data_IF_785695954839
#
_entry.id   IF_785695954839
#
_cell.length_a   1.000
_cell.length_b   1.000
_cell.length_c   1.000
_cell.angle_alpha   90.00
_cell.angle_beta   90.00
_cell.angle_gamma   90.00
#
_symmetry.space_group_name_H-M   'P 1'
#
loop_
_entity.id
_entity.type
_entity.pdbx_description
1 polymer ?
#
# COMPACT_ATOMS: atom_id res chain seq x y z
N UNK A 1 9.19 28.27 15.05
CA UNK A 1 9.61 26.74 15.94
C UNK A 1 8.54 25.42 15.17
N UNK A 2 9.12 24.78 14.94
CA UNK A 2 8.90 23.17 15.15
C UNK A 2 9.56 23.27 13.27
N UNK A 3 10.28 22.01 13.62
CA UNK A 3 10.88 20.92 12.89
C UNK A 3 10.47 19.72 13.58
N UNK A 4 9.34 19.15 13.95
CA UNK A 4 9.02 17.80 14.39
C UNK A 4 9.97 16.70 13.56
N UNK A 5 10.73 15.88 14.16
CA UNK A 5 11.59 15.52 13.52
C UNK A 5 10.97 14.21 12.78
N UNK A 6 10.79 14.20 11.66
CA UNK A 6 10.97 13.21 11.22
C UNK A 6 11.21 11.72 11.44
N UNK A 7 10.65 10.95 12.52
CA UNK A 7 10.33 9.45 12.48
C UNK A 7 9.91 9.07 11.21
N UNK A 8 10.64 8.74 10.28
CA UNK A 8 10.55 7.94 9.14
C UNK A 8 11.11 6.50 9.34
N UNK A 9 10.11 5.13 9.45
CA UNK A 9 10.21 4.01 9.42
C UNK A 9 10.51 3.68 7.80
N UNK A 10 11.63 3.14 7.85
CA UNK A 10 12.29 2.88 6.38
C UNK A 10 11.63 1.51 6.66
N UNK A 11 11.14 1.03 5.16
CA UNK A 11 10.48 -0.18 4.75
C UNK A 11 11.52 -0.14 3.17
N UNK A 12 11.10 -1.66 3.25
CA UNK A 12 11.30 -1.98 1.49
C UNK A 12 9.75 -2.49 1.16
N UNK A 13 9.84 -1.50 -0.42
CA UNK A 13 8.33 -2.88 -1.24
C UNK A 13 9.34 -3.61 -1.38
N UNK A 14 8.12 -4.86 -1.40
CA UNK A 14 8.18 -6.08 -1.84
C UNK A 14 8.44 -6.59 -3.51
N UNK A 15 7.99 -5.44 -4.26
CA UNK A 15 7.42 -4.96 -5.84
C UNK A 15 9.06 -5.00 -6.09
N UNK A 16 9.02 -3.59 -6.01
CA UNK A 16 10.27 -3.03 -6.85
C UNK A 16 11.71 -2.76 -6.01
N UNK A 17 11.70 -3.40 -4.72
CA UNK A 17 12.84 -3.53 -3.63
C UNK A 17 13.07 -2.06 -3.62
N UNK A 18 12.42 -1.35 -3.46
CA UNK A 18 12.79 0.38 -3.47
C UNK A 18 12.76 0.88 -1.72
N UNK A 19 13.53 1.63 -1.13
CA UNK A 19 13.82 1.82 0.21
C UNK A 19 12.22 3.22 0.63
N UNK A 20 11.54 2.95 0.78
CA UNK A 20 10.06 3.73 1.25
C UNK A 20 10.22 4.36 2.89
N UNK A 21 9.98 5.65 2.86
CA UNK A 21 10.06 6.61 3.85
C UNK A 21 8.86 6.49 4.60
N UNK A 22 7.95 5.70 5.25
CA UNK A 22 6.64 5.81 6.14
C UNK A 22 7.07 6.67 6.87
N UNK A 23 5.73 7.48 7.74
CA UNK A 23 5.47 8.12 8.95
C UNK A 23 5.47 7.10 10.11
N UNK A 24 5.84 7.53 10.85
CA UNK A 24 5.77 6.46 12.43
C UNK A 24 4.80 6.53 12.75
N UNK A 25 3.63 7.37 12.72
CA UNK A 25 2.25 6.91 13.08
C UNK A 25 1.83 6.57 12.24
N UNK A 26 2.24 5.28 11.62
CA UNK A 26 1.67 4.39 10.32
C UNK A 26 1.14 3.31 11.91
N UNK A 27 -0.13 2.90 11.16
CA UNK A 27 -0.80 1.66 11.98
C UNK A 27 -1.07 0.11 11.27
N UNK A 28 -1.12 -0.50 12.02
CA UNK A 28 -1.71 -2.03 11.33
C UNK A 28 -2.46 -1.79 10.19
N UNK A 29 -2.51 -2.46 9.13
CA UNK A 29 -3.81 -2.18 7.88
C UNK A 29 -3.57 -0.93 7.34
N UNK A 30 -3.03 -0.14 7.66
CA UNK A 30 -2.65 0.74 7.41
C UNK A 30 -2.75 1.21 5.82
N UNK A 31 -3.23 1.47 4.64
CA UNK A 31 -2.66 1.60 3.42
C UNK A 31 -1.60 2.46 3.07
N UNK A 32 -0.34 2.05 1.69
CA UNK A 32 0.53 2.66 1.79
C UNK A 32 0.77 2.45 0.48
N UNK A 33 0.90 3.67 -0.46
CA UNK A 33 1.16 3.46 -1.61
C UNK A 33 2.94 3.64 -1.78
N UNK A 34 3.79 2.75 -2.85
CA UNK A 34 5.06 2.78 -2.86
C UNK A 34 4.84 4.24 -4.18
N UNK A 35 5.70 5.15 -3.76
CA UNK A 35 6.23 6.39 -4.89
C UNK A 35 6.88 6.27 -6.08
N UNK A 36 7.48 4.80 -5.54
CA UNK A 36 8.52 4.43 -7.01
C UNK A 36 7.58 3.29 -7.93
N UNK A 37 6.68 2.63 -7.58
CA UNK A 37 6.29 1.91 -8.50
C UNK A 37 4.51 1.98 -8.60
N UNK A 38 4.52 2.95 -8.10
CA UNK A 38 2.77 2.92 -7.34
C UNK A 38 1.87 1.90 -6.88
N UNK A 39 2.45 0.83 -6.29
CA UNK A 39 1.76 -0.62 -5.57
C UNK A 39 1.25 0.11 -4.50
N UNK A 40 -0.13 -0.73 -4.47
CA UNK A 40 -0.83 -0.42 -3.08
C UNK A 40 -0.39 -1.26 -2.17
N UNK A 41 0.20 -0.97 -0.79
CA UNK A 41 0.45 -1.82 0.19
C UNK A 41 -0.23 -1.74 0.86
N UNK A 42 -0.17 -2.92 2.21
CA UNK A 42 -0.50 -2.75 3.55
C UNK A 42 0.35 -3.20 4.28
N UNK A 43 0.04 -2.35 5.29
CA UNK A 43 1.13 -2.40 6.86
C UNK A 43 0.62 -3.67 7.57
N UNK A 44 1.54 -4.77 7.29
CA UNK A 44 1.18 -6.39 8.11
C UNK A 44 1.70 -6.30 9.14
N UNK A 45 3.00 -5.24 9.63
CA UNK A 45 3.27 -5.37 11.02
C UNK A 45 4.22 -4.38 11.18
N UNK A 46 4.54 -3.92 12.24
CA UNK A 46 5.04 -2.54 12.89
C UNK A 46 6.38 -2.41 12.88
N UNK A 47 7.10 -4.06 14.12
CA UNK A 47 8.60 -3.89 14.57
C UNK A 47 8.43 -5.35 14.09
N UNK A 48 9.74 -5.53 12.51
CA UNK A 48 10.00 -4.63 11.81
C UNK A 48 8.91 -3.86 11.17
N UNK A 49 9.10 -2.76 10.45
CA UNK A 49 8.05 -2.54 9.77
C UNK A 49 8.20 -3.78 8.21
N UNK A 50 6.77 -4.31 8.02
CA UNK A 50 7.00 -5.18 7.45
C UNK A 50 5.35 -4.24 6.50
N UNK A 51 5.67 -4.40 4.95
CA UNK A 51 4.53 -3.93 4.09
C UNK A 51 4.65 -5.25 3.45
N UNK A 52 2.95 -5.42 3.18
CA UNK A 52 2.23 -6.50 2.08
C UNK A 52 1.92 -5.87 1.14
N UNK A 53 1.38 -6.82 -0.10
CA UNK A 53 0.25 -6.69 -1.54
C UNK A 53 -0.92 -6.25 -0.38
N UNK A 54 -1.69 -4.86 -0.65
CA UNK A 54 -2.64 -4.77 -0.05
C UNK A 54 -3.44 -5.65 -0.90
N UNK A 55 -4.41 -6.66 -0.17
CA UNK A 55 -5.72 -7.60 -0.78
C UNK A 55 -6.62 -6.39 -1.27
N UNK A 56 -6.48 -6.37 -2.59
CA UNK A 56 -7.67 -6.12 -3.32
C UNK A 56 -8.97 -6.39 -3.21
N UNK A 57 -9.62 -6.06 -1.53
CA UNK A 57 -11.10 -6.73 -1.42
C UNK A 57 -11.49 -6.01 -2.64
N UNK A 58 -11.42 -6.93 -3.73
CA UNK A 58 -12.43 -6.87 -4.97
C UNK A 58 -11.83 -5.31 -5.73
N UNK A 59 -10.88 -5.22 -6.67
CA UNK A 59 -10.77 -4.59 -7.64
C UNK A 59 -11.96 -5.09 -8.32
N UNK A 60 -13.48 -4.75 -7.82
CA UNK A 60 -14.39 -5.00 -9.17
C UNK A 60 -13.90 -4.71 -10.63
N UNK A 61 -12.95 -5.76 -10.99
CA UNK A 61 -12.54 -5.82 -12.02
C UNK A 61 -13.76 -6.99 -12.79
N UNK A 62 -15.01 -6.68 -12.60
CA UNK A 62 -15.90 -7.65 -13.13
C UNK A 62 -16.24 -7.08 -14.44
N UNK A 63 -15.03 -7.02 -15.35
CA UNK A 63 -14.90 -6.63 -16.85
C UNK A 63 -16.13 -7.28 -17.56
N UNK A 64 -17.25 -7.22 -17.92
CA UNK A 64 -17.58 -7.55 -19.14
C UNK A 64 -18.60 -8.53 -18.40
N UNK A 65 -19.57 -8.46 -18.31
CA UNK A 65 -20.88 -9.22 -18.31
C UNK A 65 -21.68 -8.22 -19.72
N UNK A 66 -21.58 -8.72 -20.82
CA UNK A 66 -22.10 -8.13 -22.04
C UNK A 66 -23.40 -8.49 -22.12
N UNK A 67 -24.09 -6.96 -21.87
CA UNK A 67 -25.35 -6.82 -21.81
C UNK A 67 -25.84 -6.88 -23.35
N UNK A 68 -25.82 -8.20 -24.13
CA UNK A 68 -25.91 -8.20 -25.61
C UNK A 68 -26.11 -9.41 -26.01
N UNK A 69 -27.26 -10.12 -25.36
CA UNK A 69 -27.72 -10.77 -25.93
C UNK A 69 -29.04 -11.35 -24.35
N UNK A 70 -30.19 -10.85 -24.69
CA UNK A 70 -31.43 -11.40 -24.19
C UNK A 70 -32.92 -10.31 -24.49
N UNK A 71 -32.89 -10.00 -25.88
CA UNK A 71 -34.27 -9.21 -26.41
C UNK A 71 -34.43 -9.52 -27.93
#
# INVERSE_FOLDING_TARGET
MGRPQRNHFKARCPECLAAIWVKDDVELWDPVTCPECHTALEVVRLRPLTLDYMEAEEWDDEDDWDDEDWR
#
